data_IF_731505743729
#
_entry.id   IF_731505743729
#
_cell.length_a   1.000
_cell.length_b   1.000
_cell.length_c   1.000
_cell.angle_alpha   90.00
_cell.angle_beta   90.00
_cell.angle_gamma   90.00
#
_symmetry.space_group_name_H-M   'P 1'
#
loop_
_entity.id
_entity.type
_entity.pdbx_description
1 polymer ?
2 branched ?
3 branched ?
4 non-polymer ?
5 non-polymer ?
6 non-polymer ?
7 water ?
#
# COMPACT_ATOMS: atom_id res chain seq x y z
N UNK A 1 -11.72 -23.24 -0.07
CA UNK A 1 -11.56 -24.63 -0.48
C UNK A 1 -10.25 -25.12 0.10
N UNK A 2 -9.18 -24.93 -0.66
CA UNK A 2 -7.85 -25.35 -0.24
C UNK A 2 -7.07 -24.04 -0.17
N UNK A 3 -5.99 -24.02 0.61
CA UNK A 3 -5.20 -22.81 0.73
C UNK A 3 -4.58 -22.49 -0.63
N UNK A 4 -4.53 -21.21 -0.98
CA UNK A 4 -3.93 -20.85 -2.23
C UNK A 4 -2.41 -20.94 -2.17
N UNK A 5 -1.79 -21.35 -3.26
CA UNK A 5 -0.34 -21.45 -3.31
C UNK A 5 0.10 -20.58 -4.48
N UNK A 6 1.16 -19.82 -4.26
CA UNK A 6 1.70 -18.94 -5.30
C UNK A 6 2.47 -19.80 -6.28
N UNK A 7 1.77 -20.36 -7.25
CA UNK A 7 2.41 -21.23 -8.23
C UNK A 7 2.72 -20.55 -9.56
N UNK A 8 2.17 -19.38 -9.81
CA UNK A 8 2.44 -18.71 -11.09
C UNK A 8 3.48 -17.60 -11.00
N UNK A 9 4.03 -17.24 -12.16
CA UNK A 9 4.97 -16.14 -12.25
C UNK A 9 4.11 -14.97 -12.73
N UNK A 10 4.65 -13.75 -12.76
CA UNK A 10 3.91 -12.58 -13.21
C UNK A 10 3.71 -12.57 -14.72
N UNK A 11 2.62 -11.97 -15.16
CA UNK A 11 2.39 -11.85 -16.59
C UNK A 11 3.34 -10.74 -17.06
N UNK A 12 3.67 -10.72 -18.34
CA UNK A 12 4.54 -9.67 -18.88
C UNK A 12 3.77 -8.36 -18.86
N UNK A 13 4.36 -7.33 -18.29
CA UNK A 13 3.71 -6.03 -18.22
C UNK A 13 4.17 -5.15 -19.38
N UNK A 14 3.30 -4.98 -20.38
CA UNK A 14 3.63 -4.13 -21.54
C UNK A 14 2.94 -2.78 -21.44
N UNK A 15 1.97 -2.70 -20.53
CA UNK A 15 1.23 -1.46 -20.22
C UNK A 15 0.27 -1.75 -19.07
N UNK A 16 -0.53 -0.73 -18.73
CA UNK A 16 -1.49 -0.84 -17.63
C UNK A 16 -2.87 -0.41 -18.11
N UNK A 17 -3.89 -1.23 -17.83
CA UNK A 17 -5.24 -0.88 -18.24
C UNK A 17 -5.99 -0.44 -16.96
N UNK A 18 -7.10 0.31 -17.13
CA UNK A 18 -7.91 0.78 -16.00
C UNK A 18 -8.64 -0.43 -15.35
N UNK A 19 -8.61 -0.53 -14.03
CA UNK A 19 -9.24 -1.64 -13.31
C UNK A 19 -10.44 -1.17 -12.47
N UNK A 20 -10.21 -0.17 -11.63
CA UNK A 20 -11.29 0.35 -10.79
C UNK A 20 -11.08 1.81 -10.43
N UNK A 21 -12.16 2.53 -10.21
CA UNK A 21 -12.09 3.96 -9.83
C UNK A 21 -13.39 4.25 -9.13
N UNK A 22 -13.34 4.81 -7.93
CA UNK A 22 -14.61 5.06 -7.26
C UNK A 22 -15.15 6.49 -7.27
N UNK A 23 -14.33 7.45 -7.69
CA UNK A 23 -14.79 8.84 -7.76
C UNK A 23 -15.48 9.24 -6.45
N UNK A 24 -14.90 8.80 -5.33
CA UNK A 24 -15.50 9.01 -4.03
C UNK A 24 -15.78 10.45 -3.57
N UNK A 25 -14.82 11.35 -3.80
CA UNK A 25 -14.94 12.75 -3.40
C UNK A 25 -16.00 13.47 -4.28
N UNK A 26 -16.03 13.18 -5.58
CA UNK A 26 -17.02 13.79 -6.46
C UNK A 26 -18.41 13.43 -5.98
N UNK A 27 -18.66 12.13 -5.92
CA UNK A 27 -19.96 11.61 -5.51
C UNK A 27 -20.33 12.03 -4.10
N UNK A 28 -19.34 12.03 -3.21
CA UNK A 28 -19.53 12.36 -1.81
C UNK A 28 -19.88 13.80 -1.53
N UNK A 29 -19.79 14.65 -2.55
CA UNK A 29 -20.14 16.06 -2.40
C UNK A 29 -21.64 16.15 -2.11
N UNK A 30 -22.38 15.14 -2.55
CA UNK A 30 -23.82 15.12 -2.33
C UNK A 30 -24.37 13.71 -2.01
N UNK A 31 -23.69 12.97 -1.17
CA UNK A 31 -24.19 11.67 -0.79
C UNK A 31 -23.36 11.21 0.38
N UNK A 32 -23.89 10.24 1.12
CA UNK A 32 -23.27 9.75 2.34
C UNK A 32 -22.01 8.90 2.25
N UNK A 33 -20.91 9.56 1.87
CA UNK A 33 -19.62 8.91 1.71
C UNK A 33 -18.74 9.19 2.90
N UNK A 34 -18.17 8.12 3.44
CA UNK A 34 -17.28 8.17 4.59
C UNK A 34 -15.95 8.80 4.19
N UNK A 35 -15.37 9.53 5.13
CA UNK A 35 -14.06 10.15 4.92
C UNK A 35 -13.09 9.00 5.17
N UNK A 36 -12.09 8.89 4.30
CA UNK A 36 -11.08 7.83 4.42
C UNK A 36 -9.71 8.36 4.07
N UNK A 37 -8.74 7.45 4.12
CA UNK A 37 -7.34 7.60 3.70
C UNK A 37 -6.73 6.23 3.92
N UNK A 38 -5.53 6.01 3.39
CA UNK A 38 -4.84 4.72 3.52
C UNK A 38 -5.63 3.55 2.90
N UNK A 39 -6.13 3.72 1.67
CA UNK A 39 -6.93 2.69 0.99
C UNK A 39 -6.06 1.63 0.34
N UNK A 40 -6.70 0.58 -0.13
CA UNK A 40 -6.02 -0.49 -0.85
C UNK A 40 -7.06 -1.36 -1.51
N UNK A 41 -6.62 -2.40 -2.21
CA UNK A 41 -7.53 -3.30 -2.86
C UNK A 41 -7.09 -4.72 -2.48
N UNK A 42 -8.04 -5.62 -2.35
CA UNK A 42 -7.72 -6.98 -1.96
C UNK A 42 -8.84 -7.87 -2.46
N UNK A 43 -8.44 -9.07 -2.94
CA UNK A 43 -9.37 -10.05 -3.48
C UNK A 43 -9.58 -11.29 -2.63
N UNK A 44 -10.78 -11.81 -2.78
CA UNK A 44 -11.23 -13.05 -2.16
C UNK A 44 -11.28 -13.96 -3.42
N UNK A 45 -11.46 -15.27 -3.24
CA UNK A 45 -11.63 -16.13 -4.41
C UNK A 45 -12.79 -15.78 -5.33
N UNK A 46 -13.82 -15.13 -4.81
CA UNK A 46 -14.98 -14.80 -5.63
C UNK A 46 -15.30 -13.33 -5.85
N UNK A 47 -14.49 -12.42 -5.30
CA UNK A 47 -14.79 -10.99 -5.45
C UNK A 47 -13.57 -10.17 -5.04
N UNK A 48 -13.34 -9.05 -5.73
CA UNK A 48 -12.26 -8.11 -5.34
C UNK A 48 -12.97 -6.88 -4.80
N UNK A 49 -12.41 -6.29 -3.74
CA UNK A 49 -13.02 -5.13 -3.07
C UNK A 49 -12.04 -4.00 -2.70
N UNK A 50 -12.58 -2.79 -2.54
CA UNK A 50 -11.78 -1.63 -2.12
C UNK A 50 -11.79 -1.65 -0.57
N UNK A 51 -10.67 -1.24 0.03
CA UNK A 51 -10.46 -1.20 1.48
C UNK A 51 -9.89 0.19 1.79
N UNK A 52 -10.05 0.61 3.06
CA UNK A 52 -9.50 1.88 3.56
C UNK A 52 -9.84 2.05 5.04
N UNK A 53 -9.22 3.07 5.62
CA UNK A 53 -9.43 3.40 7.01
C UNK A 53 -10.41 4.56 7.09
N UNK A 54 -11.62 4.24 7.51
CA UNK A 54 -12.64 5.24 7.67
C UNK A 54 -12.22 6.20 8.76
N UNK A 55 -12.79 7.39 8.74
CA UNK A 55 -12.53 8.37 9.78
C UNK A 55 -13.78 8.45 10.67
N UNK A 56 -14.75 7.58 10.40
CA UNK A 56 -15.95 7.59 11.21
C UNK A 56 -16.76 8.87 11.09
N UNK A 57 -16.99 9.33 9.87
CA UNK A 57 -17.78 10.51 9.61
C UNK A 57 -17.93 10.62 8.10
N UNK A 58 -18.99 11.31 7.63
CA UNK A 58 -19.14 11.54 6.18
C UNK A 58 -18.28 12.77 5.81
N UNK A 59 -18.03 12.98 4.52
CA UNK A 59 -17.22 14.12 4.06
C UNK A 59 -17.97 15.42 4.30
N UNK A 60 -19.25 15.44 3.97
CA UNK A 60 -20.08 16.63 4.18
C UNK A 60 -20.46 16.82 5.64
N UNK A 61 -20.33 15.78 6.46
CA UNK A 61 -20.67 15.90 7.87
C UNK A 61 -19.75 16.85 8.60
N UNK A 62 -20.28 17.54 9.61
CA UNK A 62 -19.45 18.47 10.37
C UNK A 62 -18.24 17.82 11.06
N UNK A 63 -18.38 16.56 11.43
CA UNK A 63 -17.28 15.83 12.07
C UNK A 63 -16.11 15.57 11.12
N UNK A 64 -16.22 15.98 9.86
CA UNK A 64 -15.14 15.81 8.88
C UNK A 64 -14.02 16.81 9.22
N UNK A 65 -14.37 17.82 10.03
CA UNK A 65 -13.40 18.81 10.43
C UNK A 65 -12.37 18.13 11.30
N UNK A 66 -11.11 18.15 10.88
CA UNK A 66 -10.07 17.54 11.67
C UNK A 66 -9.56 16.19 11.21
N UNK A 67 -10.15 15.65 10.14
CA UNK A 67 -9.74 14.34 9.60
C UNK A 67 -8.34 14.28 8.99
N UNK A 68 -7.57 15.35 9.10
CA UNK A 68 -6.20 15.32 8.60
C UNK A 68 -5.39 14.41 9.56
N UNK A 69 -5.82 14.32 10.83
CA UNK A 69 -5.14 13.48 11.81
C UNK A 69 -5.21 12.01 11.47
N UNK A 70 -4.10 11.34 11.69
CA UNK A 70 -3.99 9.93 11.38
C UNK A 70 -4.58 8.91 12.34
N UNK A 71 -4.58 9.18 13.64
CA UNK A 71 -5.02 8.18 14.59
C UNK A 71 -6.05 8.70 15.56
N UNK A 72 -7.18 8.05 15.66
CA UNK A 72 -8.25 8.47 16.57
C UNK A 72 -9.04 7.22 16.88
N UNK A 73 -9.91 7.29 17.87
CA UNK A 73 -10.72 6.15 18.23
C UNK A 73 -11.88 5.95 17.27
N UNK A 74 -12.00 6.81 16.25
CA UNK A 74 -13.10 6.70 15.32
C UNK A 74 -12.78 6.08 13.96
N UNK A 75 -11.57 5.57 13.79
CA UNK A 75 -11.20 4.96 12.54
C UNK A 75 -11.47 3.46 12.59
N UNK A 76 -11.59 2.85 11.42
CA UNK A 76 -11.82 1.41 11.31
C UNK A 76 -11.50 0.97 9.90
N UNK A 77 -11.08 -0.29 9.73
CA UNK A 77 -10.81 -0.82 8.38
C UNK A 77 -12.17 -1.17 7.81
N UNK A 78 -12.50 -0.62 6.66
CA UNK A 78 -13.79 -0.94 6.04
C UNK A 78 -13.47 -1.42 4.63
N UNK A 79 -14.31 -2.30 4.08
CA UNK A 79 -14.16 -2.75 2.69
C UNK A 79 -15.54 -2.50 2.02
N UNK A 80 -15.56 -2.36 0.69
CA UNK A 80 -16.79 -2.10 -0.01
C UNK A 80 -16.65 -2.52 -1.48
N UNK A 81 -17.80 -2.71 -2.19
CA UNK A 81 -17.66 -3.29 -3.51
C UNK A 81 -16.76 -2.46 -4.43
N UNK A 82 -16.03 -3.19 -5.27
CA UNK A 82 -15.10 -2.60 -6.21
C UNK A 82 -15.68 -1.44 -7.02
N UNK A 83 -14.96 -0.32 -7.01
CA UNK A 83 -15.29 0.88 -7.75
C UNK A 83 -16.52 1.65 -7.27
N UNK A 84 -17.09 1.21 -6.16
CA UNK A 84 -18.20 1.93 -5.55
C UNK A 84 -17.48 2.93 -4.62
N UNK A 85 -18.18 3.98 -4.13
CA UNK A 85 -17.52 4.74 -3.07
C UNK A 85 -17.77 4.11 -1.71
N UNK A 86 -16.92 4.41 -0.72
CA UNK A 86 -17.14 4.01 0.66
C UNK A 86 -18.30 4.80 1.30
N UNK A 87 -19.50 4.24 1.25
CA UNK A 87 -20.64 4.92 1.82
C UNK A 87 -21.01 4.38 3.19
N UNK A 88 -21.80 5.13 3.93
CA UNK A 88 -22.19 4.70 5.25
C UNK A 88 -23.01 3.42 5.14
N UNK A 89 -23.73 3.27 4.03
CA UNK A 89 -24.62 2.13 3.82
C UNK A 89 -24.08 0.87 3.16
N UNK A 90 -22.96 0.95 2.44
CA UNK A 90 -22.40 -0.24 1.79
C UNK A 90 -21.02 -0.61 2.33
N UNK A 91 -20.54 0.11 3.34
CA UNK A 91 -19.22 -0.21 3.86
C UNK A 91 -19.27 -1.24 4.97
N UNK A 92 -18.40 -2.23 4.89
CA UNK A 92 -18.34 -3.31 5.86
C UNK A 92 -17.10 -3.16 6.70
N UNK A 93 -17.28 -3.06 8.02
CA UNK A 93 -16.16 -2.90 8.92
C UNK A 93 -15.49 -4.25 9.14
N UNK A 94 -14.18 -4.29 8.88
CA UNK A 94 -13.41 -5.49 9.09
C UNK A 94 -12.89 -5.56 10.54
N UNK A 95 -12.48 -4.41 11.07
CA UNK A 95 -11.95 -4.28 12.42
C UNK A 95 -11.72 -2.80 12.72
N UNK A 96 -11.61 -2.50 14.01
CA UNK A 96 -11.41 -1.15 14.53
C UNK A 96 -9.93 -0.80 14.75
N UNK A 97 -9.50 0.33 14.21
CA UNK A 97 -8.08 0.71 14.35
C UNK A 97 -7.64 1.79 13.40
N UNK A 98 -6.36 2.19 13.50
CA UNK A 98 -5.83 3.25 12.66
C UNK A 98 -4.66 2.87 11.78
N UNK A 99 -4.47 1.57 11.59
CA UNK A 99 -3.39 1.02 10.76
C UNK A 99 -3.83 -0.41 10.52
N UNK A 100 -3.71 -0.88 9.29
CA UNK A 100 -4.21 -2.22 8.98
C UNK A 100 -3.60 -2.94 7.78
N UNK A 101 -3.98 -4.21 7.65
CA UNK A 101 -3.59 -5.05 6.54
C UNK A 101 -4.69 -6.11 6.47
N UNK A 102 -4.74 -6.84 5.36
CA UNK A 102 -5.77 -7.87 5.17
C UNK A 102 -5.43 -8.71 3.94
N UNK A 103 -5.76 -9.99 4.00
CA UNK A 103 -5.51 -10.85 2.85
C UNK A 103 -6.30 -12.14 2.99
N UNK A 104 -6.68 -12.72 1.85
CA UNK A 104 -7.43 -13.98 1.84
C UNK A 104 -6.40 -15.11 1.62
N UNK A 105 -6.51 -16.19 2.36
CA UNK A 105 -5.55 -17.29 2.21
C UNK A 105 -6.05 -18.39 1.29
N UNK A 106 -7.24 -18.19 0.73
CA UNK A 106 -7.79 -19.19 -0.17
C UNK A 106 -9.00 -19.83 0.46
N UNK A 107 -8.99 -19.93 1.79
CA UNK A 107 -10.09 -20.50 2.54
C UNK A 107 -10.94 -19.37 3.12
N UNK A 108 -10.29 -18.45 3.82
CA UNK A 108 -10.98 -17.33 4.41
C UNK A 108 -10.02 -16.14 4.57
N UNK A 109 -10.54 -15.00 5.03
CA UNK A 109 -9.71 -13.81 5.16
C UNK A 109 -9.18 -13.48 6.56
N UNK A 110 -7.99 -12.92 6.59
CA UNK A 110 -7.36 -12.48 7.81
C UNK A 110 -7.27 -10.96 7.69
N UNK A 111 -7.73 -10.23 8.71
CA UNK A 111 -7.62 -8.78 8.70
C UNK A 111 -6.96 -8.39 10.02
N UNK A 112 -6.10 -7.37 9.98
CA UNK A 112 -5.39 -6.91 11.16
C UNK A 112 -5.58 -5.40 11.34
N UNK A 113 -5.94 -4.99 12.55
CA UNK A 113 -6.12 -3.58 12.84
C UNK A 113 -5.39 -3.29 14.11
N UNK A 114 -4.69 -2.17 14.11
CA UNK A 114 -3.94 -1.76 15.29
C UNK A 114 -4.62 -0.52 15.82
N UNK A 115 -4.83 -0.47 17.13
CA UNK A 115 -5.42 0.71 17.75
C UNK A 115 -4.68 0.97 19.05
N UNK A 116 -4.95 2.11 19.66
CA UNK A 116 -4.32 2.44 20.92
C UNK A 116 -3.76 3.86 20.89
N UNK A 117 -3.32 4.35 22.05
CA UNK A 117 -2.53 5.58 22.10
C UNK A 117 -1.14 5.27 21.57
N UNK A 118 -0.37 6.31 21.27
CA UNK A 118 0.97 6.13 20.73
C UNK A 118 1.89 5.22 21.51
N UNK A 119 1.85 5.32 22.84
CA UNK A 119 2.71 4.49 23.66
C UNK A 119 2.11 3.18 24.16
N UNK A 120 0.94 2.79 23.67
CA UNK A 120 0.30 1.58 24.16
C UNK A 120 -0.63 0.94 23.12
N UNK A 121 -0.19 0.88 21.87
CA UNK A 121 -1.00 0.30 20.81
C UNK A 121 -0.96 -1.21 20.86
N UNK A 122 -1.92 -1.84 20.18
CA UNK A 122 -2.01 -3.29 20.13
C UNK A 122 -2.68 -3.69 18.83
N UNK A 123 -2.23 -4.77 18.26
CA UNK A 123 -2.81 -5.27 17.04
C UNK A 123 -3.73 -6.46 17.36
N UNK A 124 -4.90 -6.52 16.73
CA UNK A 124 -5.75 -7.69 16.89
C UNK A 124 -6.01 -8.27 15.50
N UNK A 125 -5.57 -9.52 15.37
CA UNK A 125 -5.61 -10.32 14.16
C UNK A 125 -6.90 -11.13 14.16
N UNK A 126 -7.74 -10.82 13.17
CA UNK A 126 -9.05 -11.43 12.92
C UNK A 126 -8.91 -12.44 11.80
N UNK A 127 -9.65 -13.53 11.90
CA UNK A 127 -9.59 -14.56 10.88
C UNK A 127 -11.01 -15.13 10.76
N UNK A 128 -11.52 -15.22 9.54
CA UNK A 128 -12.87 -15.70 9.32
C UNK A 128 -13.89 -14.81 10.08
N UNK A 129 -13.56 -13.52 10.13
CA UNK A 129 -14.36 -12.47 10.78
C UNK A 129 -14.52 -12.53 12.30
N UNK A 130 -13.58 -13.22 12.95
CA UNK A 130 -13.55 -13.38 14.41
C UNK A 130 -12.16 -12.97 14.91
N UNK A 131 -12.08 -12.34 16.08
CA UNK A 131 -10.75 -12.05 16.64
C UNK A 131 -10.12 -13.35 17.14
N UNK A 132 -8.86 -13.59 16.76
CA UNK A 132 -8.14 -14.80 17.16
C UNK A 132 -6.87 -14.54 17.99
N UNK A 133 -6.05 -13.57 17.57
CA UNK A 133 -4.79 -13.25 18.24
C UNK A 133 -4.61 -11.76 18.48
N UNK A 134 -3.86 -11.41 19.53
CA UNK A 134 -3.59 -10.01 19.88
C UNK A 134 -2.10 -9.87 20.17
N UNK A 135 -1.52 -8.76 19.73
CA UNK A 135 -0.08 -8.51 19.93
C UNK A 135 0.09 -7.10 20.48
N UNK A 136 0.73 -6.98 21.65
CA UNK A 136 0.94 -5.69 22.28
C UNK A 136 2.17 -5.00 21.71
N UNK A 137 2.12 -3.68 21.73
CA UNK A 137 3.23 -2.84 21.27
C UNK A 137 4.54 -3.32 21.94
N UNK A 138 5.62 -3.44 21.16
CA UNK A 138 6.90 -3.88 21.74
C UNK A 138 7.90 -2.76 21.93
N UNK A 139 7.67 -1.63 21.30
CA UNK A 139 8.59 -0.51 21.44
C UNK A 139 7.85 0.72 21.98
N UNK A 140 6.56 0.58 22.21
CA UNK A 140 5.74 1.65 22.76
C UNK A 140 5.82 2.97 21.97
N UNK A 141 5.84 2.86 20.65
CA UNK A 141 5.91 4.03 19.81
C UNK A 141 5.21 3.75 18.47
N UNK A 142 3.89 3.90 18.50
CA UNK A 142 3.07 3.72 17.30
C UNK A 142 3.24 2.41 16.51
N UNK A 143 2.82 1.29 17.11
CA UNK A 143 2.85 -0.02 16.42
C UNK A 143 2.09 0.25 15.11
N UNK A 144 2.65 -0.16 13.98
CA UNK A 144 2.02 0.13 12.70
C UNK A 144 2.33 -0.96 11.69
N UNK A 145 1.48 -1.07 10.66
CA UNK A 145 1.69 -2.12 9.68
C UNK A 145 1.62 -1.63 8.25
N UNK A 146 1.29 -2.54 7.32
CA UNK A 146 1.32 -2.28 5.89
C UNK A 146 0.52 -1.22 5.20
N UNK A 147 -0.77 -1.16 5.53
CA UNK A 147 -1.72 -0.24 4.90
C UNK A 147 -2.06 -0.73 3.47
N UNK A 148 -1.73 -1.99 3.20
CA UNK A 148 -2.11 -2.64 1.93
C UNK A 148 -2.21 -4.14 2.22
N UNK A 149 -2.69 -4.93 1.25
CA UNK A 149 -2.84 -6.35 1.54
C UNK A 149 -1.55 -7.15 1.82
N UNK A 150 -1.71 -8.17 2.65
CA UNK A 150 -0.62 -9.09 2.92
C UNK A 150 -0.78 -10.17 1.83
N UNK A 151 0.08 -11.19 1.80
CA UNK A 151 -0.04 -12.26 0.79
C UNK A 151 0.15 -13.57 1.53
N UNK A 152 -0.59 -14.60 1.09
CA UNK A 152 -0.53 -15.91 1.69
C UNK A 152 -0.04 -17.00 0.73
N UNK A 153 0.54 -18.05 1.31
CA UNK A 153 1.02 -19.20 0.56
C UNK A 153 0.85 -20.42 1.48
N UNK A 154 0.01 -21.37 1.05
CA UNK A 154 -0.29 -22.57 1.81
C UNK A 154 -0.71 -22.29 3.26
N UNK A 155 -1.57 -21.29 3.41
CA UNK A 155 -2.04 -20.94 4.74
C UNK A 155 -1.16 -19.98 5.49
N UNK A 156 0.09 -19.80 5.05
CA UNK A 156 1.02 -18.89 5.73
C UNK A 156 0.97 -17.51 5.10
N UNK A 157 0.58 -16.54 5.93
CA UNK A 157 0.44 -15.14 5.51
C UNK A 157 1.34 -14.21 6.31
N UNK A 158 2.52 -13.85 5.76
CA UNK A 158 3.46 -12.97 6.45
C UNK A 158 2.97 -11.50 6.46
N UNK A 159 3.27 -10.80 7.54
CA UNK A 159 2.89 -9.41 7.68
C UNK A 159 4.06 -8.65 8.26
N UNK A 160 4.31 -7.44 7.78
CA UNK A 160 5.42 -6.63 8.30
C UNK A 160 4.90 -5.53 9.23
N UNK A 161 5.43 -5.47 10.46
CA UNK A 161 5.03 -4.46 11.44
C UNK A 161 6.27 -3.63 11.81
N UNK A 162 6.05 -2.42 12.28
CA UNK A 162 7.17 -1.58 12.74
C UNK A 162 6.69 -0.91 14.03
N UNK A 163 7.55 -0.85 15.03
CA UNK A 163 7.21 -0.19 16.28
C UNK A 163 8.50 0.54 16.66
N UNK A 164 8.35 1.81 17.05
CA UNK A 164 9.49 2.64 17.40
C UNK A 164 9.52 3.90 16.54
N UNK A 165 10.65 4.58 16.57
CA UNK A 165 10.84 5.82 15.86
C UNK A 165 10.55 5.82 14.35
N UNK A 166 10.18 7.00 13.88
CA UNK A 166 9.89 7.24 12.47
C UNK A 166 11.06 8.00 11.86
N UNK A 167 11.97 8.45 12.73
CA UNK A 167 13.11 9.23 12.30
C UNK A 167 14.43 8.73 12.89
N UNK A 168 14.49 7.44 13.15
CA UNK A 168 15.68 6.83 13.70
C UNK A 168 15.47 5.34 13.61
N UNK A 169 16.46 4.52 14.02
CA UNK A 169 16.19 3.08 13.90
C UNK A 169 14.99 2.67 14.74
N UNK A 170 14.24 1.70 14.21
CA UNK A 170 13.04 1.19 14.86
C UNK A 170 13.07 -0.34 14.89
N UNK A 171 12.06 -0.96 15.50
CA UNK A 171 11.99 -2.43 15.59
C UNK A 171 10.92 -3.00 14.66
N UNK A 172 11.39 -3.49 13.52
CA UNK A 172 10.53 -4.06 12.51
C UNK A 172 10.54 -5.56 12.70
N UNK A 173 9.36 -6.17 12.59
CA UNK A 173 9.23 -7.62 12.74
C UNK A 173 8.40 -8.18 11.61
N UNK A 174 8.69 -9.42 11.26
CA UNK A 174 7.95 -10.11 10.22
C UNK A 174 7.25 -11.24 10.96
N UNK A 175 5.92 -11.21 10.97
CA UNK A 175 5.14 -12.23 11.61
C UNK A 175 4.60 -13.14 10.52
N UNK A 176 4.61 -14.43 10.81
CA UNK A 176 4.09 -15.45 9.92
C UNK A 176 2.85 -16.02 10.59
N UNK A 177 1.69 -15.70 10.04
CA UNK A 177 0.42 -16.16 10.60
C UNK A 177 -0.17 -17.29 9.78
N UNK A 178 -0.90 -18.17 10.47
CA UNK A 178 -1.63 -19.25 9.81
C UNK A 178 -2.95 -19.38 10.59
N UNK A 179 -4.06 -19.10 9.92
CA UNK A 179 -5.38 -19.12 10.54
C UNK A 179 -5.46 -18.16 11.73
N UNK A 180 -4.82 -16.99 11.58
CA UNK A 180 -4.84 -15.97 12.61
C UNK A 180 -3.92 -16.23 13.78
N UNK A 181 -3.23 -17.36 13.75
CA UNK A 181 -2.34 -17.70 14.84
C UNK A 181 -0.89 -17.43 14.43
N UNK A 182 -0.06 -17.04 15.41
CA UNK A 182 1.34 -16.78 15.12
C UNK A 182 2.16 -18.08 15.03
N UNK A 183 2.72 -18.36 13.86
CA UNK A 183 3.59 -19.52 13.72
C UNK A 183 5.01 -19.15 14.11
N UNK A 184 5.41 -17.92 13.82
CA UNK A 184 6.78 -17.47 14.06
C UNK A 184 6.90 -15.98 13.77
N UNK A 185 7.89 -15.33 14.35
CA UNK A 185 8.16 -13.95 14.02
C UNK A 185 9.68 -13.80 14.04
N UNK A 186 10.20 -12.92 13.18
CA UNK A 186 11.62 -12.64 13.09
C UNK A 186 11.78 -11.15 13.25
N UNK A 187 12.92 -10.71 13.80
CA UNK A 187 13.37 -9.34 13.58
C UNK A 187 13.88 -9.08 12.15
N UNK A 188 13.69 -7.85 11.69
CA UNK A 188 14.14 -7.45 10.38
C UNK A 188 15.63 -7.76 10.30
N UNK A 189 16.05 -8.25 9.15
CA UNK A 189 17.42 -8.59 8.85
C UNK A 189 17.70 -7.98 7.48
N UNK A 190 18.95 -8.02 7.03
CA UNK A 190 19.26 -7.45 5.72
C UNK A 190 19.88 -6.07 5.84
N UNK A 191 19.94 -5.33 4.75
CA UNK A 191 20.53 -4.02 4.74
C UNK A 191 19.57 -2.83 4.82
N UNK A 192 18.26 -3.08 4.81
CA UNK A 192 17.27 -1.99 4.89
C UNK A 192 17.48 -1.34 6.26
N UNK A 193 17.56 -0.02 6.31
CA UNK A 193 17.81 0.61 7.62
C UNK A 193 16.56 1.07 8.37
N UNK A 194 15.43 1.14 7.67
CA UNK A 194 14.15 1.56 8.26
C UNK A 194 13.05 1.05 7.34
N UNK A 195 12.03 0.47 7.94
CA UNK A 195 10.91 -0.08 7.20
C UNK A 195 9.55 0.43 7.68
N UNK A 196 8.70 0.84 6.74
CA UNK A 196 7.33 1.26 7.05
C UNK A 196 6.43 1.00 5.88
N UNK A 197 5.17 0.67 6.17
CA UNK A 197 4.15 0.48 5.15
C UNK A 197 4.50 -0.33 3.92
N UNK A 198 4.83 -1.61 4.08
CA UNK A 198 5.19 -2.44 2.94
C UNK A 198 4.07 -2.81 1.99
N UNK A 199 4.36 -2.76 0.69
CA UNK A 199 3.44 -3.15 -0.37
C UNK A 199 3.98 -4.48 -0.87
N UNK A 200 3.17 -5.53 -0.76
CA UNK A 200 3.61 -6.86 -1.15
C UNK A 200 2.79 -7.55 -2.23
N UNK A 201 3.43 -8.52 -2.87
CA UNK A 201 2.79 -9.35 -3.90
C UNK A 201 3.57 -10.66 -3.89
N UNK A 202 2.96 -11.73 -4.37
CA UNK A 202 3.65 -13.01 -4.39
C UNK A 202 3.62 -13.68 -5.74
N UNK A 203 4.66 -14.44 -6.04
CA UNK A 203 4.77 -15.19 -7.28
C UNK A 203 5.78 -16.30 -7.08
N UNK A 204 5.51 -17.45 -7.69
CA UNK A 204 6.37 -18.62 -7.58
C UNK A 204 6.92 -18.86 -6.15
N UNK A 205 6.03 -18.98 -5.18
CA UNK A 205 6.38 -19.25 -3.78
C UNK A 205 7.32 -18.25 -3.10
N UNK A 206 7.31 -17.01 -3.55
CA UNK A 206 8.11 -15.95 -2.97
C UNK A 206 7.29 -14.64 -2.84
N UNK A 207 7.41 -13.97 -1.71
CA UNK A 207 6.69 -12.72 -1.48
C UNK A 207 7.68 -11.54 -1.49
N UNK A 208 7.42 -10.56 -2.36
CA UNK A 208 8.26 -9.38 -2.47
C UNK A 208 7.49 -8.18 -1.91
N UNK A 209 8.13 -7.45 -1.00
CA UNK A 209 7.56 -6.26 -0.39
C UNK A 209 8.42 -5.03 -0.67
N UNK A 210 7.81 -4.00 -1.23
CA UNK A 210 8.48 -2.75 -1.52
C UNK A 210 7.94 -1.81 -0.41
N UNK A 211 8.82 -1.38 0.48
CA UNK A 211 8.37 -0.55 1.58
C UNK A 211 8.88 0.88 1.51
N UNK A 212 8.96 1.51 2.67
CA UNK A 212 9.41 2.90 2.73
C UNK A 212 10.35 3.10 3.91
N UNK A 213 11.47 3.77 3.63
CA UNK A 213 12.45 4.11 4.63
C UNK A 213 12.12 5.55 4.97
N UNK A 214 11.36 5.74 6.02
CA UNK A 214 10.97 7.06 6.39
C UNK A 214 12.11 7.93 6.91
N UNK A 215 13.05 7.29 7.56
CA UNK A 215 14.18 7.96 8.17
C UNK A 215 15.18 8.66 7.21
N UNK A 216 15.77 7.90 6.30
CA UNK A 216 16.78 8.46 5.40
C UNK A 216 16.69 8.16 3.91
N UNK A 217 16.11 7.03 3.54
CA UNK A 217 16.03 6.62 2.14
C UNK A 217 14.99 7.17 1.19
N UNK A 218 15.47 7.63 0.02
CA UNK A 218 14.64 8.14 -1.06
C UNK A 218 14.49 7.02 -2.08
N UNK A 219 15.33 5.99 -1.94
CA UNK A 219 15.20 4.77 -2.74
C UNK A 219 14.34 3.91 -1.79
N UNK A 220 13.64 2.91 -2.32
CA UNK A 220 12.79 2.08 -1.47
C UNK A 220 13.47 0.81 -1.01
N UNK A 221 13.36 0.51 0.30
CA UNK A 221 13.73 -0.80 0.83
C UNK A 221 12.80 -1.90 0.34
N UNK A 222 13.38 -3.10 0.18
CA UNK A 222 12.65 -4.24 -0.31
C UNK A 222 12.95 -5.41 0.59
N UNK A 223 11.88 -6.08 1.00
CA UNK A 223 11.94 -7.27 1.85
C UNK A 223 11.42 -8.42 1.01
N UNK A 224 12.21 -9.47 0.85
CA UNK A 224 11.76 -10.64 0.09
C UNK A 224 11.60 -11.76 1.10
N UNK A 225 10.43 -12.39 1.08
CA UNK A 225 10.10 -13.46 2.01
C UNK A 225 9.87 -14.84 1.39
N UNK A 226 10.36 -15.86 2.09
CA UNK A 226 10.16 -17.26 1.68
C UNK A 226 9.12 -17.73 2.68
N UNK A 227 7.84 -17.84 2.26
CA UNK A 227 6.81 -18.20 3.24
C UNK A 227 6.81 -19.69 3.64
N UNK A 228 7.69 -20.50 3.04
CA UNK A 228 7.76 -21.91 3.41
C UNK A 228 8.80 -22.05 4.53
N UNK A 229 10.00 -21.55 4.27
CA UNK A 229 11.07 -21.57 5.24
C UNK A 229 10.77 -20.52 6.32
N UNK A 230 9.86 -19.60 6.00
CA UNK A 230 9.51 -18.53 6.92
C UNK A 230 10.77 -17.74 7.29
N UNK A 231 11.47 -17.25 6.25
CA UNK A 231 12.69 -16.47 6.42
C UNK A 231 12.64 -15.30 5.41
N UNK A 232 13.53 -14.32 5.55
CA UNK A 232 13.50 -13.18 4.63
C UNK A 232 14.84 -12.47 4.54
N UNK A 233 14.94 -11.55 3.59
CA UNK A 233 16.15 -10.74 3.44
C UNK A 233 15.64 -9.36 3.14
N UNK A 234 16.53 -8.39 3.17
CA UNK A 234 16.15 -7.01 2.84
C UNK A 234 17.32 -6.27 2.22
N UNK A 235 17.01 -5.32 1.34
CA UNK A 235 17.99 -4.46 0.67
C UNK A 235 17.19 -3.27 0.15
N UNK A 236 17.80 -2.46 -0.71
CA UNK A 236 17.09 -1.33 -1.32
C UNK A 236 17.07 -1.57 -2.84
N UNK A 237 16.15 -0.88 -3.52
CA UNK A 237 16.08 -0.94 -4.98
C UNK A 237 17.37 -0.22 -5.40
N UNK A 238 18.23 -0.92 -6.14
CA UNK A 238 19.51 -0.38 -6.60
C UNK A 238 19.40 0.83 -7.52
N UNK A 239 18.38 0.81 -8.36
CA UNK A 239 18.15 1.84 -9.36
C UNK A 239 18.28 3.29 -8.92
N UNK A 240 18.93 4.12 -9.76
CA UNK A 240 18.95 5.58 -9.65
C UNK A 240 17.60 6.26 -9.87
N UNK A 241 16.62 5.51 -10.38
CA UNK A 241 15.26 6.06 -10.57
C UNK A 241 14.58 5.99 -9.19
N UNK A 242 14.78 7.03 -8.39
CA UNK A 242 14.28 7.10 -7.03
C UNK A 242 12.75 7.17 -6.98
N UNK A 243 12.16 6.38 -6.08
CA UNK A 243 10.71 6.33 -6.03
C UNK A 243 9.97 6.77 -4.74
N UNK A 244 10.67 7.29 -3.73
CA UNK A 244 9.96 7.80 -2.57
C UNK A 244 9.59 9.27 -2.87
N UNK A 245 8.96 9.93 -1.90
CA UNK A 245 8.56 11.35 -2.02
C UNK A 245 8.37 11.95 -0.63
N UNK A 246 8.87 13.17 -0.41
CA UNK A 246 9.74 13.96 -1.29
C UNK A 246 11.08 13.21 -1.52
N UNK A 247 11.84 13.66 -2.49
CA UNK A 247 13.11 13.00 -2.79
C UNK A 247 13.97 13.99 -3.55
N UNK A 248 15.29 13.76 -3.57
CA UNK A 248 16.15 14.54 -4.46
C UNK A 248 15.94 14.12 -5.91
N UNK A 249 16.53 14.88 -6.83
CA UNK A 249 16.44 14.56 -8.25
C UNK A 249 17.17 13.25 -8.46
N UNK A 250 16.86 12.55 -9.55
CA UNK A 250 17.51 11.27 -9.87
C UNK A 250 19.00 11.44 -10.15
N UNK A 251 19.84 10.61 -9.51
CA UNK A 251 21.26 10.49 -9.88
C UNK A 251 21.43 9.56 -11.07
N UNK A 252 22.67 9.21 -11.38
CA UNK A 252 22.94 8.28 -12.47
C UNK A 252 23.29 6.94 -11.88
N UNK A 253 23.61 6.91 -10.60
CA UNK A 253 23.87 5.64 -9.93
C UNK A 253 23.17 5.64 -8.55
N UNK A 254 22.45 4.55 -8.28
CA UNK A 254 21.72 4.40 -7.03
C UNK A 254 22.46 3.65 -5.94
N UNK A 255 21.73 3.26 -4.90
CA UNK A 255 22.35 2.52 -3.81
C UNK A 255 21.57 1.22 -3.53
N UNK A 256 22.32 0.12 -3.46
CA UNK A 256 21.76 -1.21 -3.22
C UNK A 256 21.58 -1.62 -1.77
N UNK A 257 22.43 -1.12 -0.87
CA UNK A 257 22.34 -1.50 0.54
C UNK A 257 22.35 -0.38 1.57
N UNK A 258 22.00 0.83 1.17
CA UNK A 258 21.99 1.96 2.09
C UNK A 258 20.93 2.84 1.54
N UNK A 259 20.29 3.64 2.40
CA UNK A 259 19.35 4.67 1.93
C UNK A 259 20.00 5.71 1.04
N UNK A 260 19.33 6.11 -0.03
CA UNK A 260 19.91 7.12 -0.86
C UNK A 260 19.55 8.44 -0.20
N UNK A 261 20.56 9.27 0.11
CA UNK A 261 20.35 10.42 1.00
C UNK A 261 19.79 11.65 0.29
N UNK A 262 19.48 12.68 1.06
CA UNK A 262 18.97 13.90 0.48
C UNK A 262 17.65 14.35 1.07
N UNK A 263 16.93 13.42 1.67
CA UNK A 263 15.65 13.74 2.29
C UNK A 263 15.45 12.87 3.51
N UNK A 264 15.32 13.53 4.65
CA UNK A 264 15.13 12.86 5.93
C UNK A 264 13.74 12.94 6.49
N UNK A 265 13.44 11.98 7.34
CA UNK A 265 12.20 11.92 8.06
C UNK A 265 10.93 12.20 7.31
N UNK A 266 10.74 11.57 6.16
CA UNK A 266 9.51 11.76 5.40
C UNK A 266 9.42 10.73 4.28
N UNK A 267 8.25 10.62 3.66
CA UNK A 267 8.10 9.65 2.60
C UNK A 267 6.63 9.36 2.34
N UNK A 268 6.37 8.42 1.44
CA UNK A 268 5.00 8.04 1.09
C UNK A 268 5.01 6.55 0.79
N UNK A 269 3.93 5.87 1.15
CA UNK A 269 3.83 4.42 0.88
C UNK A 269 3.84 4.29 -0.63
N UNK A 270 4.63 3.34 -1.14
CA UNK A 270 4.71 3.14 -2.58
C UNK A 270 4.88 1.65 -2.87
N UNK A 271 5.16 1.28 -4.12
CA UNK A 271 5.34 -0.14 -4.45
C UNK A 271 6.16 -0.28 -5.71
N UNK A 272 6.35 -1.53 -6.10
CA UNK A 272 7.07 -1.88 -7.33
C UNK A 272 6.86 -3.36 -7.66
N UNK A 273 7.13 -3.71 -8.92
CA UNK A 273 7.09 -5.09 -9.36
C UNK A 273 8.51 -5.35 -9.86
N UNK A 274 9.24 -6.17 -9.12
CA UNK A 274 10.64 -6.49 -9.41
C UNK A 274 10.71 -7.88 -10.00
N UNK A 275 10.90 -7.96 -11.32
CA UNK A 275 10.89 -9.22 -12.02
C UNK A 275 11.84 -9.17 -13.23
N UNK A 276 13.13 -8.99 -12.96
CA UNK A 276 14.12 -8.92 -14.03
C UNK A 276 13.82 -7.79 -15.01
N UNK A 277 13.80 -8.10 -16.30
CA UNK A 277 13.48 -7.08 -17.29
C UNK A 277 12.00 -6.66 -17.17
N UNK A 278 11.17 -7.54 -16.63
CA UNK A 278 9.73 -7.27 -16.46
C UNK A 278 9.52 -6.51 -15.13
N UNK A 279 10.34 -5.49 -14.91
CA UNK A 279 10.31 -4.68 -13.70
C UNK A 279 9.68 -3.30 -13.93
N UNK A 280 8.70 -2.95 -13.09
CA UNK A 280 8.05 -1.64 -13.20
C UNK A 280 7.98 -0.91 -11.87
N UNK A 281 8.35 0.37 -11.87
CA UNK A 281 8.38 1.22 -10.67
C UNK A 281 7.27 2.25 -10.71
N UNK A 282 6.62 2.48 -9.57
CA UNK A 282 5.60 3.50 -9.48
C UNK A 282 6.18 4.63 -8.64
N UNK A 283 5.78 5.85 -8.93
CA UNK A 283 6.24 7.01 -8.19
C UNK A 283 5.47 8.28 -8.54
N UNK A 284 5.47 9.24 -7.62
CA UNK A 284 4.82 10.52 -7.85
C UNK A 284 5.69 11.21 -8.90
N UNK A 285 5.13 12.12 -9.69
CA UNK A 285 5.94 12.81 -10.69
C UNK A 285 6.76 13.88 -9.93
N UNK A 286 6.09 14.62 -9.07
CA UNK A 286 6.75 15.65 -8.27
C UNK A 286 7.78 15.03 -7.32
N UNK A 287 8.90 15.74 -7.10
CA UNK A 287 9.92 15.27 -6.16
C UNK A 287 9.66 15.97 -4.82
N UNK A 288 8.75 16.93 -4.80
CA UNK A 288 8.45 17.68 -3.59
C UNK A 288 7.20 17.27 -2.83
N UNK A 289 6.13 16.95 -3.55
CA UNK A 289 4.88 16.58 -2.90
C UNK A 289 4.19 15.39 -3.58
N UNK A 290 3.09 14.93 -2.98
CA UNK A 290 2.27 13.81 -3.47
C UNK A 290 1.42 14.32 -4.59
N UNK A 291 2.09 14.55 -5.70
CA UNK A 291 1.50 15.14 -6.86
C UNK A 291 1.85 14.29 -8.05
N UNK A 292 0.84 13.97 -8.84
CA UNK A 292 1.03 13.17 -10.02
C UNK A 292 1.44 11.73 -9.72
N UNK A 293 1.42 10.90 -10.76
CA UNK A 293 1.81 9.50 -10.59
C UNK A 293 2.14 8.87 -11.94
N UNK A 294 3.22 8.09 -11.98
CA UNK A 294 3.63 7.42 -13.20
C UNK A 294 4.24 6.06 -12.91
N UNK A 295 4.18 5.20 -13.92
CA UNK A 295 4.75 3.86 -13.87
C UNK A 295 5.94 3.89 -14.86
N UNK A 296 7.10 3.40 -14.43
CA UNK A 296 8.31 3.36 -15.26
C UNK A 296 8.86 1.92 -15.34
N UNK A 297 9.14 1.45 -16.54
CA UNK A 297 9.72 0.12 -16.71
C UNK A 297 11.23 0.33 -16.55
N UNK A 298 11.79 -0.27 -15.51
CA UNK A 298 13.19 -0.09 -15.25
C UNK A 298 13.79 -1.46 -15.15
N UNK A 299 14.28 -2.02 -16.28
CA UNK A 299 14.74 -3.40 -16.25
C UNK A 299 15.81 -3.61 -15.17
N UNK A 300 15.64 -4.69 -14.41
CA UNK A 300 16.57 -5.07 -13.34
C UNK A 300 16.78 -3.99 -12.27
N UNK A 301 15.78 -3.15 -12.03
CA UNK A 301 15.90 -2.09 -11.01
C UNK A 301 16.44 -2.56 -9.68
N UNK A 302 15.94 -3.69 -9.20
CA UNK A 302 16.37 -4.23 -7.92
C UNK A 302 17.87 -4.47 -7.78
N UNK A 303 18.49 -4.98 -8.83
CA UNK A 303 19.90 -5.33 -8.78
C UNK A 303 20.91 -4.53 -9.59
N UNK A 304 20.42 -3.63 -10.44
CA UNK A 304 21.28 -2.84 -11.33
C UNK A 304 21.30 -1.38 -10.85
N UNK A 305 22.42 -0.93 -10.26
CA UNK A 305 22.51 0.43 -9.73
C UNK A 305 22.66 1.57 -10.72
N UNK A 306 22.48 1.27 -11.99
CA UNK A 306 22.55 2.29 -13.01
C UNK A 306 21.32 2.19 -13.91
N UNK A 307 20.39 1.31 -13.54
CA UNK A 307 19.18 1.09 -14.33
C UNK A 307 18.30 2.33 -14.48
N UNK A 308 17.91 2.60 -15.72
CA UNK A 308 17.10 3.76 -16.06
C UNK A 308 15.90 3.30 -16.91
N UNK A 309 14.94 4.17 -17.15
CA UNK A 309 13.66 3.74 -17.71
C UNK A 309 13.73 3.33 -19.19
N UNK A 310 12.93 2.33 -19.59
CA UNK A 310 12.90 1.94 -21.00
C UNK A 310 11.50 2.11 -21.64
N UNK A 311 10.52 2.41 -20.79
CA UNK A 311 9.14 2.62 -21.22
C UNK A 311 8.46 3.22 -20.01
N UNK A 312 7.28 3.80 -20.21
CA UNK A 312 6.60 4.36 -19.05
C UNK A 312 5.13 4.63 -19.29
N UNK A 313 4.39 4.98 -18.25
CA UNK A 313 2.98 5.30 -18.43
C UNK A 313 2.55 6.27 -17.34
N UNK A 314 1.96 7.38 -17.74
CA UNK A 314 1.49 8.36 -16.76
C UNK A 314 0.15 7.87 -16.25
N UNK A 315 -0.02 7.92 -14.94
CA UNK A 315 -1.28 7.48 -14.34
C UNK A 315 -2.06 8.71 -13.89
N UNK A 316 -1.36 9.67 -13.29
CA UNK A 316 -1.97 10.89 -12.81
C UNK A 316 -1.07 12.06 -13.21
N UNK A 317 -1.64 13.12 -13.78
CA UNK A 317 -0.84 14.29 -14.17
C UNK A 317 -0.25 15.01 -12.95
N UNK A 318 0.91 15.63 -13.13
CA UNK A 318 1.58 16.35 -12.06
C UNK A 318 0.79 17.55 -11.59
N UNK A 319 -0.30 17.83 -12.27
CA UNK A 319 -1.17 18.91 -11.88
C UNK A 319 -2.35 18.35 -11.12
N UNK A 320 -2.24 17.12 -10.65
CA UNK A 320 -3.31 16.50 -9.86
C UNK A 320 -2.70 15.83 -8.65
N UNK A 321 -3.46 15.80 -7.56
CA UNK A 321 -2.97 15.18 -6.33
C UNK A 321 -3.00 13.65 -6.37
N UNK A 322 -1.96 13.03 -5.82
CA UNK A 322 -1.85 11.58 -5.71
C UNK A 322 -1.77 11.25 -4.21
N UNK A 323 -0.96 10.25 -3.86
CA UNK A 323 -0.84 9.86 -2.46
C UNK A 323 -0.23 8.47 -2.37
N UNK A 324 -0.67 7.69 -1.40
CA UNK A 324 -0.19 6.31 -1.23
C UNK A 324 -0.48 5.44 -2.46
N UNK A 325 0.27 4.36 -2.62
CA UNK A 325 0.07 3.43 -3.73
C UNK A 325 0.57 2.06 -3.26
N UNK A 326 -0.06 1.00 -3.74
CA UNK A 326 0.36 -0.30 -3.27
C UNK A 326 -0.05 -1.37 -4.25
N UNK A 327 0.49 -2.55 -4.02
CA UNK A 327 0.24 -3.68 -4.89
C UNK A 327 -0.80 -4.66 -4.35
N UNK A 328 -1.46 -5.32 -5.29
CA UNK A 328 -2.41 -6.40 -5.03
C UNK A 328 -2.54 -7.14 -6.38
N UNK A 329 -3.02 -8.37 -6.34
CA UNK A 329 -3.25 -9.14 -7.57
C UNK A 329 -4.42 -10.08 -7.29
N UNK A 330 -5.11 -10.48 -8.33
CA UNK A 330 -6.19 -11.42 -8.15
C UNK A 330 -5.55 -12.81 -8.29
N UNK A 331 -5.22 -13.44 -7.16
CA UNK A 331 -4.61 -14.76 -7.19
C UNK A 331 -5.54 -15.89 -7.58
N UNK A 332 -6.81 -15.54 -7.79
CA UNK A 332 -7.81 -16.53 -8.16
C UNK A 332 -8.37 -16.31 -9.57
N UNK A 333 -7.63 -15.56 -10.38
CA UNK A 333 -8.01 -15.31 -11.77
C UNK A 333 -7.64 -16.54 -12.62
N UNK A 334 -8.23 -16.68 -13.80
CA UNK A 334 -7.89 -17.79 -14.69
C UNK A 334 -6.55 -17.49 -15.36
N UNK A 335 -6.03 -18.44 -16.11
CA UNK A 335 -4.79 -18.16 -16.82
C UNK A 335 -3.54 -18.76 -16.23
N UNK A 336 -2.41 -18.54 -16.90
CA UNK A 336 -1.13 -19.09 -16.48
C UNK A 336 -0.20 -18.16 -15.71
N UNK A 337 -0.61 -16.92 -15.46
CA UNK A 337 0.28 -15.99 -14.76
C UNK A 337 -0.52 -15.05 -13.87
N UNK A 338 0.16 -14.39 -12.93
CA UNK A 338 -0.49 -13.43 -12.05
C UNK A 338 -0.39 -12.03 -12.67
N UNK A 339 -1.52 -11.37 -12.86
CA UNK A 339 -1.55 -10.04 -13.46
C UNK A 339 -1.32 -8.96 -12.42
N UNK A 340 -0.15 -8.32 -12.48
CA UNK A 340 0.20 -7.27 -11.52
C UNK A 340 -0.82 -6.13 -11.51
N UNK A 341 -1.24 -5.67 -10.32
CA UNK A 341 -2.19 -4.54 -10.20
C UNK A 341 -1.69 -3.63 -9.12
N UNK A 342 -2.23 -2.43 -9.05
CA UNK A 342 -1.85 -1.46 -8.03
C UNK A 342 -2.94 -0.42 -7.93
N UNK A 343 -2.92 0.36 -6.86
CA UNK A 343 -3.89 1.42 -6.69
C UNK A 343 -3.11 2.68 -6.32
N UNK A 344 -3.72 3.83 -6.57
CA UNK A 344 -3.14 5.09 -6.18
C UNK A 344 -4.21 5.83 -5.36
N UNK A 345 -3.80 6.34 -4.21
CA UNK A 345 -4.70 7.04 -3.35
C UNK A 345 -4.68 8.45 -3.87
N UNK A 346 -5.85 9.01 -4.17
CA UNK A 346 -5.90 10.39 -4.67
C UNK A 346 -6.38 11.26 -3.52
N UNK A 347 -5.44 11.86 -2.79
CA UNK A 347 -5.77 12.66 -1.61
C UNK A 347 -6.31 14.04 -1.96
N UNK A 348 -7.40 14.39 -1.32
CA UNK A 348 -8.02 15.69 -1.52
C UNK A 348 -8.18 16.30 -0.15
N UNK A 349 -8.12 17.62 -0.09
CA UNK A 349 -8.28 18.31 1.18
C UNK A 349 -6.93 18.67 1.79
N UNK A 350 -6.89 18.70 3.12
CA UNK A 350 -5.67 19.05 3.82
C UNK A 350 -4.54 18.01 3.74
N UNK A 351 -3.29 18.47 3.69
CA UNK A 351 -2.86 19.85 3.95
C UNK A 351 -2.74 20.73 2.72
N UNK A 352 -2.73 20.12 1.54
CA UNK A 352 -2.56 20.88 0.31
C UNK A 352 -3.73 21.77 -0.08
N UNK A 353 -4.96 21.30 0.13
CA UNK A 353 -6.15 22.09 -0.22
C UNK A 353 -6.82 22.46 1.09
N UNK A 354 -6.31 23.50 1.72
CA UNK A 354 -6.80 23.87 3.02
C UNK A 354 -8.04 24.75 3.11
N UNK A 355 -8.69 25.05 1.99
CA UNK A 355 -9.90 25.86 2.04
C UNK A 355 -11.00 25.02 2.70
N UNK A 356 -10.81 23.69 2.74
CA UNK A 356 -11.75 22.78 3.43
C UNK A 356 -11.00 22.34 4.65
N UNK A 357 -11.76 21.92 5.66
CA UNK A 357 -11.23 21.45 6.95
C UNK A 357 -11.01 19.94 7.08
N UNK A 358 -11.28 19.23 5.99
CA UNK A 358 -11.15 17.78 5.98
C UNK A 358 -10.05 17.34 5.07
N UNK A 359 -9.76 16.04 5.16
CA UNK A 359 -8.80 15.36 4.31
C UNK A 359 -9.45 14.02 4.02
N UNK A 360 -9.52 13.66 2.75
CA UNK A 360 -10.08 12.35 2.39
C UNK A 360 -9.35 11.92 1.11
N UNK A 361 -9.95 11.05 0.31
CA UNK A 361 -9.32 10.60 -0.92
C UNK A 361 -10.30 9.78 -1.74
N UNK A 362 -9.88 9.45 -2.96
CA UNK A 362 -10.64 8.55 -3.83
C UNK A 362 -9.58 7.52 -4.26
N UNK A 363 -9.99 6.49 -4.99
CA UNK A 363 -9.07 5.46 -5.42
C UNK A 363 -9.12 5.27 -6.94
N UNK A 364 -7.94 5.08 -7.53
CA UNK A 364 -7.86 4.72 -8.94
C UNK A 364 -6.96 3.51 -8.91
N UNK A 365 -7.28 2.50 -9.71
CA UNK A 365 -6.43 1.32 -9.73
C UNK A 365 -6.36 0.74 -11.13
N UNK A 366 -5.19 0.19 -11.46
CA UNK A 366 -4.91 -0.42 -12.75
C UNK A 366 -4.29 -1.82 -12.54
N UNK A 367 -4.22 -2.57 -13.63
CA UNK A 367 -3.62 -3.89 -13.67
C UNK A 367 -2.87 -3.94 -15.01
N UNK A 368 -1.94 -4.88 -15.16
CA UNK A 368 -1.15 -4.96 -16.37
C UNK A 368 -1.83 -5.59 -17.58
N UNK A 369 -1.36 -5.20 -18.75
CA UNK A 369 -1.86 -5.75 -20.00
C UNK A 369 -0.63 -6.19 -20.76
N UNK A 370 -0.74 -7.27 -21.54
CA UNK A 370 0.39 -7.71 -22.36
C UNK A 370 0.39 -6.91 -23.67
N UNK A 371 -0.66 -6.12 -23.88
CA UNK A 371 -0.74 -5.25 -25.05
C UNK A 371 -0.02 -3.96 -24.66
N UNK A 372 0.22 -3.11 -25.66
CA UNK A 372 0.84 -1.79 -25.46
C UNK A 372 -0.29 -0.78 -25.67
N UNK A 373 -1.07 -0.59 -24.62
CA UNK A 373 -2.25 0.27 -24.64
C UNK A 373 -1.99 1.76 -24.56
N UNK A 374 -2.88 2.54 -25.19
CA UNK A 374 -2.77 3.98 -25.12
C UNK A 374 -3.02 4.39 -23.67
N UNK A 375 -2.50 5.54 -23.27
CA UNK A 375 -2.68 5.99 -21.90
C UNK A 375 -3.62 7.18 -21.73
N UNK A 376 -4.22 7.26 -20.54
CA UNK A 376 -5.10 8.36 -20.15
C UNK A 376 -4.59 8.72 -18.78
N UNK A 377 -4.98 9.87 -18.27
CA UNK A 377 -4.57 10.24 -16.92
C UNK A 377 -5.90 10.12 -16.13
N UNK A 378 -5.78 9.76 -14.85
CA UNK A 378 -6.93 9.51 -14.00
C UNK A 378 -7.02 10.32 -12.71
N UNK A 379 -7.52 11.56 -12.79
CA UNK A 379 -7.55 12.37 -11.55
C UNK A 379 -8.75 12.07 -10.64
N UNK A 380 -8.71 12.60 -9.43
CA UNK A 380 -9.80 12.44 -8.49
C UNK A 380 -11.11 12.96 -9.14
N UNK A 381 -11.02 14.16 -9.73
CA UNK A 381 -12.15 14.75 -10.42
C UNK A 381 -13.05 15.71 -9.68
N UNK A 382 -12.83 15.89 -8.38
CA UNK A 382 -13.69 16.79 -7.62
C UNK A 382 -13.22 18.23 -7.64
N UNK A 383 -14.18 19.15 -7.56
CA UNK A 383 -13.88 20.58 -7.50
C UNK A 383 -14.01 20.98 -6.04
N UNK A 384 -12.89 21.33 -5.39
CA UNK A 384 -12.93 21.75 -3.99
C UNK A 384 -13.90 22.92 -3.76
N UNK A 385 -13.97 23.83 -4.72
CA UNK A 385 -14.82 25.02 -4.62
C UNK A 385 -16.27 24.68 -4.28
N UNK A 386 -16.75 23.53 -4.74
CA UNK A 386 -18.11 23.07 -4.47
C UNK A 386 -18.35 22.78 -2.98
N UNK A 387 -17.28 22.38 -2.28
CA UNK A 387 -17.38 22.04 -0.86
C UNK A 387 -17.30 23.28 0.02
N UNK A 388 -17.04 24.43 -0.59
CA UNK A 388 -16.90 25.66 0.16
C UNK A 388 -18.24 26.29 0.45
X LIG B 1 -0.43 0.86 29.04
X LIG B 1 -0.30 1.85 30.24
X LIG B 1 -0.18 1.10 31.50
X LIG B 1 -1.36 0.17 31.65
X LIG B 1 -1.35 -0.86 30.47
X LIG B 1 -2.47 -1.88 30.47
X LIG B 1 1.02 3.92 29.95
X LIG B 1 2.42 4.41 29.70
X LIG B 1 0.93 2.59 30.01
X LIG B 1 -0.15 2.01 32.58
X LIG B 1 -1.34 -0.53 32.91
X LIG B 1 -1.42 -0.15 29.24
X LIG B 1 -3.79 -1.36 30.74
X LIG B 1 0.05 4.69 30.11
X LIG B 2 -2.56 -0.67 33.68
X LIG B 2 -2.69 -1.91 34.56
X LIG B 2 -4.03 -1.89 35.24
X LIG B 2 -4.15 -0.54 35.97
X LIG B 2 -4.01 0.62 35.00
X LIG B 2 -4.10 1.95 35.71
X LIG B 2 -1.58 -3.86 33.65
X LIG B 2 -1.58 -5.11 32.80
X LIG B 2 -2.67 -3.11 33.74
X LIG B 2 -4.20 -3.00 36.06
X LIG B 2 -5.44 -0.42 36.55
X LIG B 2 -2.77 0.53 34.39
X LIG B 2 -3.02 1.98 36.62
X LIG B 2 -0.53 -3.57 34.23
X LIG B 3 -5.54 -0.27 37.97
X LIG B 3 -6.89 0.28 38.28
X LIG B 3 -7.12 0.36 39.81
X LIG B 3 -6.78 -0.99 40.45
X LIG B 3 -5.35 -1.42 40.03
X LIG B 3 -4.93 -2.75 40.61
X LIG B 3 -7.89 -0.54 37.70
X LIG B 3 -8.52 0.66 40.04
X LIG B 3 -6.87 -0.96 41.88
X LIG B 3 -5.33 -1.51 38.61
X LIG B 3 -3.54 -2.96 40.58
X LIG B 4 -8.76 1.56 41.08
X LIG B 4 -10.17 1.56 41.44
X LIG B 4 -10.97 2.18 40.25
X LIG B 4 -10.49 3.55 39.96
X LIG B 4 -9.09 3.43 39.61
X LIG B 4 -8.50 4.86 39.41
X LIG B 4 -10.25 2.35 42.65
X LIG B 4 -12.36 2.23 40.47
X LIG B 4 -11.24 4.19 38.94
X LIG B 4 -8.38 2.84 40.67
X LIG B 4 -7.17 4.61 38.94
X LIG B 5 -11.50 2.62 43.21
X LIG B 5 -11.19 3.63 44.32
X LIG B 5 -10.34 3.00 45.37
X LIG B 5 -11.13 1.82 45.87
X LIG B 5 -11.34 0.78 44.76
X LIG B 5 -12.01 -0.51 45.25
X LIG B 5 -12.42 4.03 44.97
X LIG B 5 -10.08 3.97 46.34
X LIG B 5 -10.26 1.28 46.82
X LIG B 5 -12.10 1.41 43.72
X LIG B 5 -13.13 -0.32 46.07
X LIG B 6 -12.94 5.29 44.56
X LIG B 6 -14.14 5.56 45.43
X LIG B 6 -15.29 4.63 45.03
X LIG B 6 -15.61 4.82 43.51
X LIG B 6 -14.31 4.44 42.69
X LIG B 6 -14.42 4.56 41.21
X LIG B 6 -14.53 6.90 45.20
X LIG B 6 -16.43 4.96 45.80
X LIG B 6 -16.71 4.06 43.11
X LIG B 6 -13.19 5.30 43.14
X LIG B 6 -14.74 5.89 40.89
X LIG B 7 -2.79 -2.41 41.70
X LIG B 7 -1.31 -2.53 41.44
X LIG B 7 -0.88 -4.00 41.43
X LIG B 7 -1.36 -4.63 42.70
X LIG B 7 -2.85 -4.44 42.85
X LIG B 7 -3.47 -5.03 44.03
X LIG B 7 -0.55 -1.85 42.43
X LIG B 7 0.51 -4.07 41.32
X LIG B 7 -1.04 -5.96 42.60
X LIG B 7 -3.11 -3.07 42.90
X LIG B 7 -2.79 -4.66 45.22
X LIG C 1 -1.50 -25.84 -1.79
X LIG C 1 -2.65 -26.62 -2.32
X LIG C 1 -3.18 -27.55 -1.24
X LIG C 1 -2.06 -28.44 -0.82
X LIG C 1 -0.82 -27.73 -0.40
X LIG C 1 0.27 -28.78 -0.32
X LIG C 1 -4.34 -25.83 -3.86
X LIG C 1 -5.40 -24.82 -4.20
X LIG C 1 -3.67 -25.70 -2.73
X LIG C 1 -4.25 -28.30 -1.65
X LIG C 1 -2.41 -29.19 0.30
X LIG C 1 -0.47 -26.74 -1.40
X LIG C 1 1.29 -28.09 0.22
X LIG C 1 -4.11 -26.73 -4.67
X LIG C 2 -2.82 -30.51 0.16
X LIG C 2 -2.85 -30.99 1.57
X LIG C 2 -2.99 -32.52 1.34
X LIG C 2 -4.50 -32.67 0.98
X LIG C 2 -4.76 -31.86 -0.34
X LIG C 2 -6.25 -31.61 -0.61
X LIG C 2 -0.51 -30.68 2.67
X LIG C 2 -0.02 -29.51 3.49
X LIG C 2 -1.76 -30.40 2.33
X LIG C 2 -2.61 -33.18 2.55
X LIG C 2 -4.91 -34.03 0.87
X LIG C 2 -4.16 -30.54 -0.27
X LIG C 2 -6.66 -30.62 0.32
X LIG C 2 0.09 -31.67 2.29
X LIG D 1 -12.79 23.34 12.29
X LIG D 1 -13.60 24.57 12.28
X LIG D 1 -12.80 25.78 12.62
X LIG D 1 -12.10 25.57 13.91
X LIG D 1 -11.19 24.33 13.67
X LIG D 1 -10.28 23.98 14.78
X LIG D 1 -15.43 24.49 10.78
X LIG D 1 -16.02 24.78 9.39
X LIG D 1 -14.15 24.83 10.96
X LIG D 1 -13.59 26.97 12.66
X LIG D 1 -11.42 26.81 14.15
X LIG D 1 -12.03 23.24 13.45
X LIG D 1 -11.16 23.63 15.80
X LIG D 1 -16.07 23.92 11.66
X LIG E 1 1.37 10.10 5.92
X LIG E 1 1.13 9.47 7.30
X LIG E 1 -0.24 8.73 7.21
X LIG E 1 -0.31 7.48 8.08
X LIG E 1 0.75 7.51 9.20
X LIG E 1 2.13 7.54 8.62
X LIG E 1 3.23 7.84 9.66
X LIG E 1 4.63 7.85 8.99
X LIG E 1 5.72 8.15 10.04
X LIG E 1 0.36 6.19 11.20
X LIG E 1 0.24 4.90 11.91
X LIG E 1 0.64 6.23 9.91
X LIG E 1 0.42 10.40 5.15
X LIG E 1 2.57 10.25 5.65
X LIG E 1 1.11 10.49 8.28
X LIG E 1 -1.55 7.35 8.65
X LIG E 1 2.21 8.57 7.63
X LIG E 1 2.98 9.08 10.24
X LIG E 1 4.70 6.54 8.50
X LIG E 1 5.89 7.01 10.78
X LIG E 1 0.12 7.20 11.86
X LIG F 1 5.76 19.97 -8.40
X LIG F 1 4.99 21.35 -8.44
X LIG F 1 4.05 21.38 -9.68
X LIG F 1 2.85 20.48 -9.53
X LIG F 1 2.12 20.86 -8.25
X LIG F 1 3.06 20.82 -7.02
X LIG F 1 2.47 21.48 -5.76
X LIG F 1 3.50 21.67 -4.65
X LIG F 1 2.84 21.74 -3.31
X LIG F 1 -0.20 20.26 -7.94
X LIG F 1 -1.24 19.20 -7.75
X LIG F 1 1.06 19.94 -8.05
X LIG F 1 6.13 19.36 -9.43
X LIG F 1 6.02 19.55 -7.26
X LIG F 1 5.85 22.44 -8.44
X LIG F 1 2.01 20.66 -10.71
X LIG F 1 4.23 21.52 -7.21
X LIG F 1 1.98 22.76 -6.09
X LIG F 1 4.46 20.61 -4.64
X LIG F 1 3.88 22.08 -2.45
X LIG F 1 -0.60 21.43 -7.97
X LIG G 1 11.94 8.42 2.72
X LIG H 1 -29.72 13.12 2.29
#
# INVERSE_FOLDING_TARGET
RDFNNLTKGLCTINSWHIYGKDNAVRIGEDSDVLVTREPYVSCDPDECRFYALSQGTTIRGKHSNGTIHDRSQYRALISWPLSSPPTVYNSRVECIGWSSTSCHDGKTRMSICISGPNNNASAVIWYNRRPVTEINTWARNILRTQESECVCHNGVCPVVFTDGSATGPAETRIYYFKEGKILKWEPLAGTAKHIEECSCYGERAEITCTCKDNWQGSNRPVIRIDPVAMTHTSQYICSPVLTDNPRPNDPTVGKCNDPYPGNNNNGVKGFSYLDGVNTWLGRTISIASRSGYEMLKVPNALTDDKSKPTQGQTIVLNTDWSGYSGSFMDYWAEGECYRACFYVELIRGRPKEDKVWWTSNSIVSMCSSTEFLGQWDWPDGAKIEYFL
NAG C1 C2 C3 C4 C5 C6 C7 C8 N2 O3 O4 O5 O6 O7
NAG C1 C2 C3 C4 C5 C6 C7 C8 N2 O3 O4 O5 O6 O7
BMA C1 C2 C3 C4 C5 C6 O2 O3 O4 O5 O6
MAN C1 C2 C3 C4 C5 C6 O2 O3 O4 O5 O6
MAN C1 C2 C3 C4 C5 C6 O2 O3 O4 O5 O6
MAN C1 C2 C3 C4 C5 C6 O2 O3 O4 O5 O6
MAN C1 C2 C3 C4 C5 C6 O2 O3 O4 O5 O6
NAG C1 C2 C3 C4 C5 C6 C7 C8 N2 O3 O4 O5 O6 O7
NAG C1 C2 C3 C4 C5 C6 C7 C8 N2 O3 O4 O5 O6 O7
NAG C1 C2 C3 C4 C5 C6 C7 C8 N2 O3 O4 O5 O6 O7
SIA C1 C2 C3 C4 C5 C6 C7 C8 C9 C10 C11 N5 O1A O1B O2 O4 O6 O7 O8 O9 O10
SIA C1 C2 C3 C4 C5 C6 C7 C8 C9 C10 C11 N5 O1A O1B O2 O4 O6 O7 O8 O9 O10
CA CA
CA CA
#
